data_IF_684391793920
#
_entry.id   IF_684391793920
#
_cell.length_a   1.000
_cell.length_b   1.000
_cell.length_c   1.000
_cell.angle_alpha   90.00
_cell.angle_beta   90.00
_cell.angle_gamma   90.00
#
_symmetry.space_group_name_H-M   'P 1'
#
loop_
_entity.id
_entity.type
_entity.pdbx_description
1 polymer ?
#
# COMPACT_ATOMS: atom_id res chain seq x y z
N UNK A 1 13.76 10.66 10.94
CA UNK A 1 13.63 12.16 9.69
C UNK A 1 13.17 11.47 8.43
N UNK A 2 13.00 10.31 7.57
CA UNK A 2 12.83 10.16 6.20
C UNK A 2 10.73 9.69 6.57
N UNK A 3 10.33 9.32 7.54
CA UNK A 3 9.23 9.60 7.81
C UNK A 3 7.94 10.41 7.77
N UNK A 4 8.71 11.84 7.67
CA UNK A 4 7.56 12.88 7.59
C UNK A 4 7.48 13.29 5.98
N UNK A 5 6.87 13.90 5.73
CA UNK A 5 6.78 14.97 4.05
C UNK A 5 8.17 15.18 4.07
N UNK A 6 8.46 16.68 4.93
CA UNK A 6 9.56 16.79 4.39
C UNK A 6 11.33 16.02 4.75
N UNK A 7 10.65 14.94 5.63
CA UNK A 7 12.20 14.20 5.63
C UNK A 7 12.13 13.45 4.00
N UNK A 8 11.21 13.10 3.86
CA UNK A 8 11.09 11.77 2.36
C UNK A 8 11.73 13.38 1.24
N UNK A 9 10.94 14.68 1.33
CA UNK A 9 11.56 15.23 -0.06
C UNK A 9 12.98 15.52 0.21
N UNK A 10 13.72 15.29 1.50
CA UNK A 10 15.50 15.90 1.73
C UNK A 10 15.70 14.48 1.58
N UNK A 11 15.84 13.62 1.77
CA UNK A 11 16.42 12.47 1.35
C UNK A 11 15.78 11.37 0.45
N UNK A 12 14.44 10.96 -0.03
CA UNK A 12 14.37 10.40 -0.61
C UNK A 12 14.75 10.73 -2.18
N UNK A 13 14.48 10.17 -2.73
CA UNK A 13 14.60 10.41 -4.73
C UNK A 13 13.45 10.09 -5.56
N UNK A 14 12.98 11.28 -6.06
CA UNK A 14 11.63 11.19 -6.74
C UNK A 14 11.93 10.26 -7.96
N UNK A 15 10.88 9.12 -7.92
CA UNK A 15 11.17 8.18 -9.13
C UNK A 15 9.92 8.29 -9.91
N UNK A 16 9.62 8.32 -11.40
CA UNK A 16 8.66 8.63 -12.08
C UNK A 16 8.18 6.44 -12.36
N UNK A 17 6.59 6.71 -12.71
CA UNK A 17 6.55 6.13 -12.96
C UNK A 17 6.69 4.64 -13.74
N UNK A 18 7.16 4.99 -14.94
CA UNK A 18 8.17 4.05 -15.72
C UNK A 18 9.30 3.63 -15.10
N UNK A 19 10.48 4.30 -13.97
CA UNK A 19 11.53 3.86 -13.66
C UNK A 19 10.86 2.90 -12.38
N UNK A 20 9.68 3.30 -11.63
CA UNK A 20 9.28 2.35 -10.67
C UNK A 20 8.89 1.03 -11.23
N UNK A 21 8.82 1.05 -12.42
CA UNK A 21 8.49 -0.59 -13.20
C UNK A 21 10.05 -1.51 -13.21
N UNK A 22 10.97 -0.72 -13.05
CA UNK A 22 11.98 -1.46 -13.22
C UNK A 22 12.83 -1.38 -12.20
N UNK A 23 12.10 -1.15 -10.45
CA UNK A 23 12.60 -1.63 -9.50
C UNK A 23 11.91 -2.73 -8.62
N UNK A 24 12.73 -3.17 -8.03
CA UNK A 24 12.09 -3.89 -6.56
C UNK A 24 11.77 -3.47 -5.29
N UNK A 25 10.85 -3.34 -4.79
CA UNK A 25 10.70 -2.85 -3.64
C UNK A 25 10.25 -4.45 -2.35
N UNK A 26 11.13 -4.25 -1.93
CA UNK A 26 11.78 -5.19 -0.76
C UNK A 26 10.64 -4.72 0.49
N UNK A 27 10.50 -3.74 0.55
CA UNK A 27 9.56 -3.20 1.98
C UNK A 27 8.66 -2.40 1.65
N UNK A 28 7.38 -2.48 1.85
CA UNK A 28 6.55 -1.34 1.79
C UNK A 28 6.42 -1.00 3.54
N UNK A 29 6.53 0.38 4.05
CA UNK A 29 6.26 0.30 5.50
C UNK A 29 5.11 1.41 4.89
N UNK A 30 3.95 1.20 6.15
CA UNK A 30 2.14 1.79 5.92
C UNK A 30 1.95 2.40 7.34
N UNK A 31 1.08 3.51 7.52
CA UNK A 31 0.54 3.48 8.23
C UNK A 31 -0.71 3.07 8.81
N UNK A 32 -1.17 2.78 10.28
CA UNK A 32 -2.41 1.98 10.76
C UNK A 32 -2.85 2.52 11.76
N UNK A 33 -4.24 2.86 11.82
CA UNK A 33 -4.56 3.55 13.28
C UNK A 33 -5.06 2.24 14.09
N UNK A 34 -5.33 0.59 13.64
CA UNK A 34 -5.44 -0.38 14.47
C UNK A 34 -4.89 -1.65 13.67
N UNK A 35 -4.77 -3.00 14.31
CA UNK A 35 -3.86 -4.06 13.24
C UNK A 35 -4.55 -5.08 14.27
N UNK A 36 -4.81 -6.01 13.60
CA UNK A 36 -4.56 -7.13 13.88
C UNK A 36 -3.51 -8.20 13.94
N UNK A 37 -2.66 -8.05 15.05
CA UNK A 37 -2.23 -9.06 15.01
C UNK A 37 -1.38 -10.70 14.52
N UNK A 38 -2.45 -10.92 14.18
CA UNK A 38 -2.41 -12.64 13.98
C UNK A 38 -2.96 -12.56 12.56
N UNK A 39 -4.12 -11.98 11.81
CA UNK A 39 -4.40 -12.40 10.53
C UNK A 39 -3.84 -11.31 9.82
N UNK A 40 -3.41 -9.87 10.26
CA UNK A 40 -2.73 -8.77 9.45
C UNK A 40 -3.67 -7.84 8.92
N UNK A 41 -5.16 -7.89 9.40
CA UNK A 41 -5.82 -6.98 8.59
C UNK A 41 -5.51 -5.52 9.64
N UNK A 42 -5.74 -4.56 9.15
CA UNK A 42 -5.44 -3.38 9.38
C UNK A 42 -6.34 -2.30 9.19
N UNK A 43 -7.13 -1.11 9.73
CA UNK A 43 -7.47 0.10 9.67
C UNK A 43 -6.61 1.38 9.40
N UNK A 44 -6.66 1.62 8.49
CA UNK A 44 -5.96 3.24 8.40
C UNK A 44 -6.88 4.18 8.66
N UNK A 45 -6.36 5.47 8.02
CA UNK A 45 -7.72 6.93 8.64
C UNK A 45 -8.67 6.69 7.08
N UNK A 46 -9.20 5.91 6.63
CA UNK A 46 -10.21 5.34 5.53
C UNK A 46 -10.07 6.06 4.38
N UNK A 47 -9.08 6.48 3.64
CA UNK A 47 -8.59 6.92 2.23
C UNK A 47 -8.57 5.97 1.12
N UNK A 48 -7.85 5.19 2.00
CA UNK A 48 -7.32 4.06 0.64
C UNK A 48 -5.87 4.30 -0.29
N UNK A 49 -5.24 5.64 -0.05
CA UNK A 49 -4.38 6.01 -0.59
C UNK A 49 -3.28 5.02 -1.12
N UNK A 50 -2.87 4.86 0.19
CA UNK A 50 -1.50 3.71 0.49
C UNK A 50 -1.78 2.37 -0.28
N UNK A 51 -2.97 2.28 -0.31
CA UNK A 51 -3.23 0.85 -1.24
C UNK A 51 -3.60 0.91 -2.01
N UNK A 52 -4.16 1.99 -2.80
CA UNK A 52 -4.48 2.52 -4.23
C UNK A 52 -2.97 2.18 -4.60
N UNK A 53 -1.44 3.13 -3.97
CA UNK A 53 -0.41 3.47 -4.19
C UNK A 53 0.63 1.97 -4.37
N UNK A 54 0.42 0.67 -3.51
CA UNK A 54 0.71 -0.02 -3.71
C UNK A 54 0.26 -0.90 -4.45
N UNK A 55 -1.13 -1.00 -5.06
CA UNK A 55 -1.37 -1.65 -6.42
C UNK A 55 -1.06 -1.02 -7.58
N UNK A 56 -0.65 0.62 -7.69
CA UNK A 56 0.04 0.40 -8.88
C UNK A 56 1.45 0.41 -8.87
N UNK A 57 2.04 0.21 -7.94
CA UNK A 57 3.08 -0.54 -7.88
C UNK A 57 3.78 -2.20 -8.09
N UNK A 58 2.49 -2.45 -7.57
CA UNK A 58 1.78 -4.25 -8.08
C UNK A 58 2.10 -4.23 -9.60
N UNK A 59 1.06 -3.43 -10.21
CA UNK A 59 0.83 -3.70 -11.27
C UNK A 59 2.00 -3.30 -12.44
N UNK A 60 3.05 -2.35 -12.01
CA UNK A 60 3.97 -2.13 -12.57
C UNK A 60 5.38 -2.63 -12.76
N UNK A 61 4.87 -4.19 -11.77
CA UNK A 61 5.85 -4.78 -11.68
C UNK A 61 6.80 -4.47 -10.36
N UNK A 62 6.78 -3.46 -9.49
CA UNK A 62 7.82 -3.09 -8.43
C UNK A 62 7.66 -3.76 -7.43
N UNK A 63 6.90 -4.04 -6.94
CA UNK A 63 6.26 -5.28 -5.70
C UNK A 63 5.47 -6.07 -6.15
N UNK A 64 6.01 -7.25 -5.32
CA UNK A 64 5.67 -8.86 -5.49
C UNK A 64 5.33 -9.80 -4.44
N UNK A 65 4.99 -10.39 -4.32
CA UNK A 65 4.37 -11.65 -3.18
C UNK A 65 5.62 -11.77 -2.07
N UNK A 66 7.21 -11.55 -2.78
CA UNK A 66 8.33 -11.03 -1.99
C UNK A 66 8.01 -9.62 -1.19
N UNK A 67 7.47 -9.17 -1.47
CA UNK A 67 7.74 -7.72 -0.67
C UNK A 67 6.76 -7.41 0.12
N UNK A 68 7.46 -7.63 1.70
CA UNK A 68 7.28 -7.22 2.83
C UNK A 68 6.27 -6.26 3.18
N UNK A 69 4.88 -5.97 3.49
CA UNK A 69 4.30 -5.02 3.99
C UNK A 69 4.35 -4.96 5.62
N UNK A 70 4.61 -3.69 6.21
CA UNK A 70 5.28 -3.61 7.47
C UNK A 70 4.52 -1.68 7.94
N UNK A 71 4.08 -2.51 9.32
CA UNK A 71 3.33 -0.91 10.32
C UNK A 71 4.01 -1.22 11.55
N UNK A 72 4.49 -0.18 12.08
CA UNK A 72 4.95 0.43 12.96
C UNK A 72 3.54 1.25 13.89
N UNK A 73 3.41 0.22 14.57
CA UNK A 73 1.91 0.34 15.75
C UNK A 73 2.32 0.46 17.42
N UNK A 74 1.65 1.41 18.21
CA UNK A 74 2.10 1.06 20.11
C UNK A 74 1.23 0.00 19.86
N UNK A 75 1.44 -1.20 21.01
CA UNK A 75 0.85 -2.22 21.27
C UNK A 75 -0.58 -1.89 21.86
N UNK A 76 -1.20 -0.50 22.21
CA UNK A 76 -2.94 -0.08 22.32
C UNK A 76 -3.17 0.14 21.08
N UNK A 77 -2.76 -0.41 19.87
CA UNK A 77 -3.46 -0.53 18.18
C UNK A 77 -3.47 -2.08 18.03
N UNK A 78 -3.23 -2.75 18.99
CA UNK A 78 -3.40 -4.27 18.23
C UNK A 78 -4.86 -4.28 18.88
N UNK A 79 -5.60 -5.06 17.88
CA UNK A 79 -7.05 -5.50 17.84
C UNK A 79 -7.05 -7.15 17.75
N UNK A 80 -7.52 -8.27 18.97
CA UNK A 80 -7.21 -9.58 18.53
C UNK A 80 -8.78 -9.66 17.73
N UNK A 81 -9.72 -9.05 17.87
CA UNK A 81 -11.09 -9.12 17.40
C UNK A 81 -11.33 -8.19 16.39
N UNK A 82 -10.35 -7.84 16.13
CA UNK A 82 -10.96 -6.84 14.23
C UNK A 82 -11.34 -7.89 13.22
N UNK A 83 -12.61 -7.43 13.36
CA UNK A 83 -13.40 -8.59 12.16
C UNK A 83 -12.62 -8.60 10.96
N UNK A 84 -12.47 -9.50 10.24
CA UNK A 84 -12.11 -9.66 8.82
C UNK A 84 -12.93 -8.99 7.97
N UNK A 85 -14.52 -8.84 8.07
CA UNK A 85 -15.04 -8.17 7.49
C UNK A 85 -14.67 -6.48 6.99
N UNK A 86 -13.99 -6.19 7.81
CA UNK A 86 -13.12 -4.75 7.40
C UNK A 86 -11.91 -4.80 6.61
N UNK A 87 -12.02 -6.00 5.72
CA UNK A 87 -10.41 -6.36 4.95
C UNK A 87 -11.59 -5.88 3.48
N UNK A 88 -10.94 -5.41 2.59
CA UNK A 88 -12.01 -5.54 1.26
C UNK A 88 -10.61 -6.64 0.48
N UNK A 89 -10.76 -6.75 -1.12
CA UNK A 89 -9.89 -6.96 -2.07
C UNK A 89 -9.15 -5.55 -2.44
N UNK A 90 -9.21 -4.80 -1.92
CA UNK A 90 -8.73 -3.44 -2.45
C UNK A 90 -7.57 -2.92 -1.33
N UNK A 91 -7.95 -3.75 0.09
CA UNK A 91 -7.19 -3.28 1.18
C UNK A 91 -5.65 -4.60 1.31
N UNK A 92 -4.70 -3.27 1.50
CA UNK A 92 -3.23 -3.76 2.07
C UNK A 92 -2.94 -4.10 3.40
N UNK A 93 -2.89 -6.29 2.95
CA UNK A 93 -2.50 -6.04 4.73
C UNK A 93 -1.27 -6.25 5.42
N UNK A 94 -0.86 -6.10 6.33
CA UNK A 94 0.31 -6.02 6.94
C UNK A 94 0.97 -7.63 7.04
N UNK A 95 2.06 -8.26 6.69
CA UNK A 95 2.79 -9.10 6.77
C UNK A 95 3.60 -8.66 8.19
N UNK A 96 4.05 -7.68 8.81
CA UNK A 96 4.76 -7.54 10.04
C UNK A 96 4.14 -6.41 11.18
N UNK A 97 4.51 -6.68 11.90
CA UNK A 97 3.68 -5.29 12.95
C UNK A 97 4.91 -5.03 14.05
N UNK A 98 5.36 -3.77 13.98
CA UNK A 98 6.53 -3.30 14.51
C UNK A 98 5.77 -2.59 16.24
N UNK A 99 5.85 -3.14 17.51
CA UNK A 99 5.81 -2.43 18.17
C UNK A 99 6.94 -1.75 19.04
N UNK A 100 6.76 -0.78 20.22
CA UNK A 100 8.14 -0.68 20.94
C UNK A 100 8.26 -1.86 21.79
N UNK A 101 7.41 -3.18 22.10
CA UNK A 101 7.91 -3.98 22.56
C UNK A 101 8.17 -5.34 22.08
N UNK A 102 7.45 -5.68 20.98
CA UNK A 102 8.27 -6.73 20.11
C UNK A 102 7.87 -6.56 18.47
N UNK A 103 8.42 -7.66 17.75
CA UNK A 103 8.10 -7.90 16.55
C UNK A 103 7.08 -9.09 16.12
N UNK A 104 6.30 -8.94 15.27
CA UNK A 104 5.16 -9.34 15.14
C UNK A 104 5.00 -10.21 13.86
N UNK A 105 5.03 -11.41 13.11
CA UNK A 105 4.74 -11.91 11.98
C UNK A 105 2.99 -12.32 11.70
N UNK A 106 2.60 -11.99 11.17
CA UNK A 106 1.23 -12.26 10.91
C UNK A 106 1.25 -13.61 9.57
N UNK A 107 -0.32 -14.57 9.78
CA UNK A 107 -0.34 -15.64 9.41
C UNK A 107 -0.71 -15.09 8.10
N UNK A 108 -0.87 -13.68 7.88
CA UNK A 108 -0.66 -13.57 5.98
C UNK A 108 -2.00 -14.09 5.56
N UNK A 109 -2.94 -13.86 5.99
CA UNK A 109 -4.71 -14.77 5.83
C UNK A 109 -5.25 -13.52 4.50
N UNK A 110 -5.04 -12.90 3.71
CA UNK A 110 -5.44 -11.41 2.92
C UNK A 110 -4.53 -11.86 2.00
N UNK A 111 -4.82 -11.64 0.52
CA UNK A 111 -3.85 -11.09 -0.58
C UNK A 111 -4.15 -9.93 -0.38
N UNK A 112 -2.46 -9.50 -0.53
CA UNK A 112 -2.30 -8.11 -1.30
C UNK A 112 -3.46 -7.64 -2.60
N UNK A 113 -3.60 -6.26 -2.86
CA UNK A 113 -4.45 -5.90 -3.88
C UNK A 113 -3.19 -6.51 -4.98
N UNK A 114 -3.76 -6.93 -6.05
CA UNK A 114 -3.39 -6.91 -7.62
C UNK A 114 -3.25 -5.99 -8.65
N UNK A 115 -4.34 -5.20 -8.47
CA UNK A 115 -4.31 -4.03 -9.25
C UNK A 115 -5.50 -2.95 -9.02
N UNK A 116 -5.41 -1.87 -9.24
CA UNK A 116 -6.32 -0.78 -9.48
C UNK A 116 -7.67 -0.75 -9.64
N UNK A 117 -8.82 -1.14 -8.45
CA UNK A 117 -10.08 -1.53 -9.35
C UNK A 117 -10.74 -0.34 -9.37
N UNK A 118 -10.48 0.34 -10.98
CA UNK A 118 -11.25 1.36 -10.96
C UNK A 118 -12.56 2.37 -11.03
N UNK A 119 -13.45 0.85 -10.64
CA UNK A 119 -14.55 1.00 -10.15
C UNK A 119 -15.06 2.12 -8.67
N UNK A 120 -13.44 1.67 -7.91
CA UNK A 120 -13.59 2.69 -6.44
C UNK A 120 -12.90 3.73 -6.25
N UNK A 121 -12.68 4.42 -7.45
CA UNK A 121 -11.50 5.26 -7.70
C UNK A 121 -13.01 6.51 -8.04
N UNK A 122 -13.45 7.67 -7.37
CA UNK A 122 -14.31 8.71 -7.23
C UNK A 122 -13.49 9.52 -7.77
N UNK A 123 -13.89 10.98 -8.25
CA UNK A 123 -13.42 12.30 -8.35
C UNK A 123 -12.69 12.99 -7.02
N UNK A 124 -13.20 12.76 -6.41
CA UNK A 124 -11.94 13.11 -4.79
C UNK A 124 -11.04 12.45 -4.60
N UNK A 125 -11.11 11.35 -4.87
CA UNK A 125 -9.47 10.02 -4.69
C UNK A 125 -9.03 11.13 -6.20
N UNK A 126 -8.80 11.23 -7.48
CA UNK A 126 -8.56 11.33 -8.23
C UNK A 126 -8.59 12.71 -8.38
N UNK A 127 -8.42 13.74 -7.81
CA UNK A 127 -7.86 14.91 -7.20
C UNK A 127 -7.26 14.90 -6.57
N UNK A 128 -7.01 14.30 -5.64
CA UNK A 128 -6.42 14.08 -3.78
C UNK A 128 -4.92 13.29 -4.18
N UNK A 129 -4.97 12.11 -5.38
CA UNK A 129 -3.87 11.35 -5.77
C UNK A 129 -3.50 11.73 -7.48
N UNK A 130 -3.03 12.87 -7.39
CA UNK A 130 -2.70 13.32 -9.39
C UNK A 130 -1.89 12.01 -9.62
N UNK A 131 -1.02 11.40 -8.98
CA UNK A 131 -0.22 9.98 -9.96
C UNK A 131 -1.30 9.04 -10.48
N UNK A 132 -2.79 9.35 -10.28
CA UNK A 132 -3.64 8.19 -11.05
C UNK A 132 -3.95 8.37 -12.15
N UNK A 133 -4.14 9.79 -12.43
CA UNK A 133 -4.00 10.55 -13.88
C UNK A 133 -2.96 10.41 -15.14
N UNK A 134 -1.68 10.27 -14.63
CA UNK A 134 -0.52 9.70 -15.09
C UNK A 134 -0.76 8.16 -15.45
N UNK A 135 -1.07 7.47 -14.24
CA UNK A 135 -0.96 6.15 -14.08
C UNK A 135 -2.14 5.42 -15.10
N UNK A 136 -2.92 6.04 -15.16
CA UNK A 136 -4.21 5.64 -16.65
C UNK A 136 -4.02 5.84 -18.02
N UNK A 137 -3.09 6.88 -17.77
CA UNK A 137 -2.49 7.52 -19.62
C UNK A 137 -1.31 6.57 -20.03
N UNK A 138 -0.68 6.12 -18.81
CA UNK A 138 0.26 4.48 -19.04
C UNK A 138 -0.21 3.80 -19.59
N UNK A 139 -1.46 3.27 -18.72
CA UNK A 139 -1.97 1.72 -19.06
C UNK A 139 -2.89 1.97 -20.41
N UNK A 140 -2.99 3.13 -20.95
CA UNK A 140 -3.93 3.58 -22.26
C UNK A 140 -2.90 3.41 -22.92
N UNK A 141 -1.67 3.92 -22.92
CA UNK A 141 -0.43 3.68 -24.14
C UNK A 141 0.11 2.60 -24.31
N UNK A 142 0.19 2.21 -23.28
CA UNK A 142 0.22 0.33 -22.87
C UNK A 142 -0.16 -0.38 -23.78
N UNK A 143 -1.49 -0.35 -23.69
CA UNK A 143 -2.66 -1.48 -23.89
C UNK A 143 -2.85 -1.08 -25.77
N UNK A 144 -2.62 0.28 -26.34
CA UNK A 144 -2.41 0.89 -27.93
C UNK A 144 -1.18 0.37 -28.47
N UNK A 145 -0.36 -0.47 -27.87
CA UNK A 145 0.91 -0.56 -28.23
C UNK A 145 0.60 -2.13 -28.64
N UNK A 146 0.01 -2.95 -28.01
CA UNK A 146 -0.37 -4.26 -28.05
C UNK A 146 -1.34 -4.81 -29.12
N UNK A 147 -2.26 -3.43 -29.04
CA UNK A 147 -3.29 -3.88 -30.58
C UNK A 147 -2.80 -3.40 -31.93
#
# INVERSE_FOLDING_TARGET
RAATKSGTAALGTIVSLTAVGNLHVDIVVVASVVVNPITGARLGKGKGYGDIEYAMMRQLGACDDRTLVVTTVHESQLLDDLPASVMTEHDLPVNVVITPQRIIYTQNKFSCPKAINWNYIDNDTMLNLPVLKEFKRLQQLQQEKLN
#
